data_IF_477772683227
#
_entry.id   IF_477772683227
#
_cell.length_a   1.000
_cell.length_b   1.000
_cell.length_c   1.000
_cell.angle_alpha   90.00
_cell.angle_beta   90.00
_cell.angle_gamma   90.00
#
_symmetry.space_group_name_H-M   'P 1'
#
loop_
_entity.id
_entity.type
_entity.pdbx_description
1 polymer ?
#
# COMPACT_ATOMS: atom_id res chain seq x y z
N UNK A 1 16.10 24.48 2.49
CA UNK A 1 16.06 23.38 2.41
C UNK A 1 14.80 22.70 1.30
N UNK A 2 15.05 21.84 0.27
CA UNK A 2 13.86 21.64 -0.78
C UNK A 2 12.48 21.75 -0.08
N UNK A 3 11.40 21.88 -0.51
CA UNK A 3 10.16 22.09 -0.24
C UNK A 3 9.57 20.52 -0.29
N UNK A 4 9.14 20.26 0.71
CA UNK A 4 8.32 18.76 0.71
C UNK A 4 7.35 18.33 0.23
N UNK A 5 7.25 17.76 -1.05
CA UNK A 5 6.04 17.38 -1.71
C UNK A 5 4.88 16.75 -0.61
N UNK A 6 3.74 17.24 -0.55
CA UNK A 6 2.87 16.72 0.39
C UNK A 6 1.58 15.73 -0.40
N UNK A 7 1.11 14.83 0.26
CA UNK A 7 -0.11 14.13 -0.15
C UNK A 7 -1.17 13.64 0.36
N UNK A 8 -2.53 14.22 -0.05
CA UNK A 8 -3.35 13.96 0.95
C UNK A 8 -4.23 12.53 0.73
N UNK A 9 -3.96 11.62 1.69
CA UNK A 9 -4.62 10.10 1.55
C UNK A 9 -5.25 10.11 2.80
N UNK A 10 -6.43 9.18 2.49
CA UNK A 10 -7.03 8.47 3.57
C UNK A 10 -6.41 7.85 4.53
N UNK A 11 -5.80 6.62 3.48
CA UNK A 11 -5.09 5.54 4.46
C UNK A 11 -3.71 5.34 3.15
N UNK A 12 -2.44 5.45 4.12
CA UNK A 12 -1.24 5.24 3.82
C UNK A 12 -0.70 3.48 3.82
N UNK A 13 -0.05 2.73 3.59
CA UNK A 13 0.36 1.83 3.94
C UNK A 13 2.00 1.87 3.47
N UNK A 14 2.69 1.85 4.61
CA UNK A 14 4.69 1.36 3.99
C UNK A 14 4.80 0.28 3.86
N UNK A 15 5.61 0.65 2.72
CA UNK A 15 5.85 -1.04 2.47
C UNK A 15 4.94 -1.72 1.64
N UNK A 16 5.41 -2.56 0.57
CA UNK A 16 4.78 -3.45 -0.59
C UNK A 16 5.30 -4.78 -0.19
N UNK A 17 5.24 -5.19 1.00
CA UNK A 17 5.19 -6.97 1.38
C UNK A 17 3.74 -7.58 1.44
N UNK A 18 3.22 -8.53 1.43
CA UNK A 18 2.46 -9.32 1.32
C UNK A 18 1.01 -9.11 2.39
N UNK A 19 1.83 -8.61 3.52
CA UNK A 19 0.86 -7.89 4.92
C UNK A 19 0.11 -6.70 3.88
N UNK A 20 0.87 -5.68 3.99
CA UNK A 20 0.22 -4.56 3.16
C UNK A 20 -0.71 -4.76 1.83
N UNK A 21 0.04 -5.40 1.24
CA UNK A 21 -1.07 -5.95 -0.23
C UNK A 21 -1.49 -6.59 0.16
N UNK A 22 -1.85 -7.25 0.80
CA UNK A 22 -3.28 -7.99 1.52
C UNK A 22 -4.35 -6.81 2.13
N UNK A 23 -3.97 -6.18 3.28
CA UNK A 23 -4.48 -5.39 3.71
C UNK A 23 -5.05 -3.86 2.92
N UNK A 24 -4.12 -3.49 2.10
CA UNK A 24 -5.05 -2.79 0.74
C UNK A 24 -5.76 -3.32 0.30
N UNK A 25 -5.57 -4.28 -0.37
CA UNK A 25 -6.82 -4.99 -1.33
C UNK A 25 -7.88 -5.34 -0.60
N UNK A 26 -7.88 -5.72 0.61
CA UNK A 26 -9.14 -5.98 1.60
C UNK A 26 -9.84 -4.45 2.19
N UNK A 27 -8.77 -3.41 2.24
CA UNK A 27 -9.57 -1.85 2.78
C UNK A 27 -10.01 -2.09 1.33
N UNK A 28 -9.78 -1.89 0.28
CA UNK A 28 -10.16 -1.39 -0.55
C UNK A 28 -11.73 -2.25 -1.65
N UNK A 29 -11.94 -2.83 -1.11
CA UNK A 29 -13.15 -3.95 -0.85
C UNK A 29 -13.63 -3.72 -0.40
N UNK A 30 -13.42 -3.53 1.12
CA UNK A 30 -15.02 -3.01 2.05
C UNK A 30 -15.56 -1.58 1.84
N UNK A 31 -13.94 -0.73 1.60
CA UNK A 31 -14.99 0.70 0.57
C UNK A 31 -15.90 0.43 -0.23
N UNK A 32 -15.42 -0.64 -1.27
CA UNK A 32 -16.24 -0.86 -2.30
C UNK A 32 -18.02 -1.41 -1.98
N UNK A 33 -17.89 -2.24 -0.97
CA UNK A 33 -18.54 -2.62 -0.54
C UNK A 33 -19.74 -1.87 0.62
N UNK A 34 -18.99 -1.06 1.33
CA UNK A 34 -19.77 -0.02 2.21
C UNK A 34 -20.32 1.12 1.68
N UNK A 35 -19.79 1.49 0.14
CA UNK A 35 -20.33 2.48 -0.82
C UNK A 35 -19.20 3.98 -0.41
N UNK A 36 -18.34 3.28 0.38
CA UNK A 36 -16.87 4.83 1.36
C UNK A 36 -16.17 4.72 -0.11
N UNK A 37 -16.37 6.11 -0.25
CA UNK A 37 -14.71 6.67 -1.39
C UNK A 37 -13.89 7.27 -0.36
N UNK A 38 -12.98 6.08 0.13
CA UNK A 38 -11.69 6.89 0.63
C UNK A 38 -10.12 6.25 -0.36
N UNK A 39 -9.04 7.05 -0.22
CA UNK A 39 -7.78 7.13 -0.84
C UNK A 39 -7.17 6.06 0.00
N UNK A 40 -6.68 5.15 -0.76
CA UNK A 40 -5.68 4.17 -0.56
C UNK A 40 -4.12 4.06 -1.19
N UNK A 41 -3.11 4.58 -0.74
CA UNK A 41 -1.81 4.36 -1.18
C UNK A 41 -1.04 3.31 -0.96
N UNK A 42 -0.03 2.85 -1.37
CA UNK A 42 1.36 2.07 -0.84
C UNK A 42 2.07 2.39 -1.08
N UNK A 43 3.22 2.73 -0.30
CA UNK A 43 4.27 3.16 -0.41
C UNK A 43 5.53 2.26 -0.21
N UNK A 44 6.44 2.04 -1.30
CA UNK A 44 7.49 1.00 -1.89
C UNK A 44 8.98 1.43 -2.04
N UNK A 45 10.13 1.43 -1.27
CA UNK A 45 11.18 1.78 -1.03
C UNK A 45 11.56 1.25 -2.38
N UNK A 46 11.33 -0.16 -2.66
CA UNK A 46 11.97 -0.80 -4.03
C UNK A 46 11.85 0.08 -5.16
N UNK A 47 12.65 0.13 -6.12
CA UNK A 47 12.34 0.16 -7.77
C UNK A 47 11.00 -0.14 -8.21
N UNK A 48 10.60 -1.62 -7.91
CA UNK A 48 9.52 -2.16 -8.62
C UNK A 48 8.76 -2.67 -7.54
N UNK A 49 7.91 -3.02 -6.89
CA UNK A 49 7.06 -3.99 -5.72
C UNK A 49 7.98 -5.60 -6.36
N UNK A 50 8.10 -5.74 -4.75
CA UNK A 50 8.66 -7.05 -4.53
C UNK A 50 10.71 -6.97 -4.75
N UNK A 51 11.05 -6.17 -5.35
CA UNK A 51 12.55 -5.67 -6.06
C UNK A 51 13.54 -6.26 -4.74
N UNK A 52 12.45 -5.86 -3.49
CA UNK A 52 13.31 -6.10 -2.00
C UNK A 52 13.12 -7.50 -1.17
N UNK A 53 11.94 -8.32 -2.06
CA UNK A 53 11.00 -9.26 -1.04
C UNK A 53 12.53 -10.13 -1.37
N UNK A 54 12.57 -10.83 0.04
CA UNK A 54 13.23 -12.65 -0.24
C UNK A 54 12.61 -12.89 0.88
N UNK A 55 12.61 -14.30 0.22
CA UNK A 55 11.36 -15.55 0.82
C UNK A 55 12.16 -17.27 0.32
N UNK A 56 11.77 -17.75 1.67
CA UNK A 56 12.06 -19.52 0.70
C UNK A 56 10.78 -20.22 0.61
N UNK A 57 9.51 -19.08 0.10
CA UNK A 57 8.32 -19.00 -0.66
C UNK A 57 8.18 -20.30 -0.63
N UNK A 58 7.01 -21.08 0.43
CA UNK A 58 6.09 -22.10 0.89
C UNK A 58 4.64 -21.41 1.24
N UNK A 59 4.19 -21.55 0.14
CA UNK A 59 2.67 -20.93 -0.17
C UNK A 59 1.68 -21.85 -0.30
#
# INVERSE_FOLDING_TARGET
>A
MPEREILDLDVLFVGAGPASLAGAIQLKRLFNESGCEASVAVLEKASEVGAHSLSGEIF
#
